data_IF_323470507900
#
_entry.id   IF_323470507900
#
_cell.length_a   1.000
_cell.length_b   1.000
_cell.length_c   1.000
_cell.angle_alpha   90.00
_cell.angle_beta   90.00
_cell.angle_gamma   90.00
#
_symmetry.space_group_name_H-M   'P 1'
#
loop_
_entity.id
_entity.type
_entity.pdbx_description
1 polymer ?
#
# COMPACT_ATOMS: atom_id res chain seq x y z
N UNK A 1 22.47 -11.99 -18.45
CA UNK A 1 22.79 -11.46 -16.72
C UNK A 1 23.42 -9.86 -17.17
N UNK A 2 22.28 -9.00 -16.45
CA UNK A 2 22.16 -7.84 -17.41
C UNK A 2 23.54 -6.90 -17.44
N UNK A 3 24.14 -6.55 -18.23
CA UNK A 3 24.91 -5.19 -18.69
C UNK A 3 24.16 -3.91 -18.42
N UNK A 4 23.77 -3.86 -16.89
CA UNK A 4 23.36 -2.42 -16.73
C UNK A 4 24.33 -1.84 -15.29
N UNK A 5 24.87 -2.99 -14.66
CA UNK A 5 25.95 -2.17 -13.76
C UNK A 5 27.44 -3.10 -14.11
N UNK A 6 28.10 -2.45 -13.11
CA UNK A 6 29.39 -2.16 -13.24
C UNK A 6 29.80 -3.73 -12.25
N UNK A 7 30.81 -4.68 -12.95
CA UNK A 7 30.64 -5.73 -12.50
C UNK A 7 31.34 -5.69 -10.79
N UNK A 8 32.48 -4.42 -11.44
CA UNK A 8 32.78 -4.03 -9.66
C UNK A 8 32.02 -3.63 -8.22
N UNK A 9 30.97 -3.31 -8.76
CA UNK A 9 30.43 -2.87 -7.83
C UNK A 9 28.79 -4.18 -7.44
N UNK A 10 28.88 -4.86 -8.03
CA UNK A 10 28.22 -6.41 -7.77
C UNK A 10 29.03 -7.19 -6.93
N UNK A 11 30.87 -7.07 -7.68
CA UNK A 11 31.55 -7.98 -6.23
C UNK A 11 32.19 -7.19 -5.26
N UNK A 12 31.57 -6.17 -5.04
CA UNK A 12 31.74 -5.17 -4.12
C UNK A 12 30.82 -5.84 -3.26
N UNK A 13 29.05 -5.65 -3.48
CA UNK A 13 28.20 -5.83 -2.43
C UNK A 13 27.97 -7.31 -2.24
N UNK A 14 28.71 -8.57 -2.80
CA UNK A 14 28.78 -9.50 -3.03
C UNK A 14 29.97 -9.80 -1.95
N UNK A 15 31.15 -9.38 -1.58
CA UNK A 15 31.81 -9.89 -0.41
C UNK A 15 31.39 -9.12 0.60
N UNK A 16 30.93 -7.56 0.37
CA UNK A 16 29.99 -6.93 1.65
C UNK A 16 28.63 -7.82 2.47
N UNK A 17 28.13 -8.27 1.82
CA UNK A 17 26.84 -8.93 2.31
C UNK A 17 26.63 -10.63 2.09
N UNK A 18 27.63 -10.77 1.38
CA UNK A 18 27.95 -12.39 1.34
C UNK A 18 27.09 -13.48 0.55
N UNK A 19 26.83 -14.27 1.23
CA UNK A 19 25.71 -15.28 0.63
C UNK A 19 24.04 -14.64 0.68
N UNK A 20 23.84 -13.31 1.58
CA UNK A 20 22.82 -12.94 1.38
C UNK A 20 22.17 -12.09 0.44
N UNK A 21 23.26 -11.79 -0.58
CA UNK A 21 23.36 -11.01 -1.70
C UNK A 21 22.99 -12.24 -2.75
N UNK A 22 23.76 -13.19 -2.50
CA UNK A 22 23.81 -14.19 -3.68
C UNK A 22 22.59 -15.33 -3.77
N UNK A 23 21.45 -14.77 -2.17
CA UNK A 23 20.58 -15.49 -2.73
C UNK A 23 19.13 -14.25 -3.03
N UNK A 24 19.73 -13.19 -3.22
CA UNK A 24 18.68 -12.56 -3.95
C UNK A 24 18.56 -12.92 -5.06
N UNK A 25 16.84 -12.10 -5.36
CA UNK A 25 16.96 -12.39 -7.24
C UNK A 25 17.66 -11.03 -7.53
N UNK A 26 18.07 -11.46 -9.49
CA UNK A 26 18.75 -10.33 -10.18
C UNK A 26 17.78 -8.47 -9.90
N UNK A 27 17.01 -8.64 -9.66
CA UNK A 27 16.12 -7.49 -10.10
C UNK A 27 16.23 -6.78 -8.42
N UNK A 28 16.23 -7.62 -7.08
CA UNK A 28 17.08 -7.00 -5.64
C UNK A 28 18.27 -6.81 -5.73
N UNK A 29 19.56 -7.51 -6.74
CA UNK A 29 20.96 -6.80 -6.58
C UNK A 29 20.75 -5.65 -7.28
N UNK A 30 19.99 -5.34 -8.81
CA UNK A 30 19.71 -4.39 -9.20
C UNK A 30 19.14 -3.28 -7.98
N UNK A 31 18.47 -3.33 -7.24
CA UNK A 31 18.37 -1.80 -6.20
C UNK A 31 19.55 -1.93 -5.82
N UNK A 32 19.65 -3.48 -5.23
CA UNK A 32 21.04 -2.60 -4.06
C UNK A 32 22.29 -2.19 -4.65
N UNK A 33 22.85 -1.81 -5.91
CA UNK A 33 23.43 -2.12 -6.79
C UNK A 33 23.17 -0.28 -7.15
N UNK A 34 21.97 -0.26 -7.77
CA UNK A 34 21.71 0.96 -7.76
C UNK A 34 21.47 2.18 -6.71
N UNK A 35 21.18 1.45 -5.04
CA UNK A 35 21.34 2.49 -3.98
C UNK A 35 22.60 2.61 -3.89
N UNK A 36 23.85 1.79 -3.96
CA UNK A 36 25.12 1.84 -3.79
C UNK A 36 25.58 2.81 -4.78
N UNK A 37 25.13 3.04 -6.32
CA UNK A 37 25.80 4.04 -6.96
C UNK A 37 25.38 5.71 -6.64
N UNK A 38 23.88 5.40 -6.06
CA UNK A 38 23.10 7.01 -5.88
C UNK A 38 23.20 7.52 -4.32
N UNK A 39 24.24 6.04 -3.66
CA UNK A 39 23.86 6.57 -2.15
C UNK A 39 22.10 5.96 -1.91
N UNK A 40 21.11 7.01 -2.23
CA UNK A 40 19.71 6.82 -1.81
C UNK A 40 19.17 6.78 -3.26
N UNK A 41 17.70 5.78 -2.91
CA UNK A 41 16.84 5.71 -4.42
C UNK A 41 15.61 5.88 -3.55
N UNK A 42 14.59 6.27 -4.64
CA UNK A 42 13.35 6.45 -4.26
C UNK A 42 12.79 5.56 -5.02
N UNK A 43 11.06 5.08 -4.90
CA UNK A 43 10.42 4.08 -5.70
C UNK A 43 9.95 4.46 -7.18
N UNK A 44 9.77 6.31 -7.22
CA UNK A 44 9.94 6.40 -8.69
C UNK A 44 11.64 6.34 -9.35
N UNK A 45 12.74 6.11 -9.02
CA UNK A 45 13.50 6.39 -9.00
C UNK A 45 13.60 5.06 -9.66
N UNK A 46 13.51 3.70 -9.40
CA UNK A 46 13.53 2.20 -9.38
C UNK A 46 13.04 2.08 -10.14
N UNK A 47 11.39 2.32 -10.55
CA UNK A 47 10.64 2.27 -11.55
C UNK A 47 11.10 3.04 -13.11
N UNK A 48 11.96 3.62 -12.80
CA UNK A 48 12.76 3.74 -14.32
C UNK A 48 13.57 2.96 -14.94
N UNK A 49 14.00 2.60 -13.62
CA UNK A 49 15.35 1.32 -14.02
C UNK A 49 15.12 -0.12 -13.96
N UNK A 50 14.11 -0.33 -13.71
CA UNK A 50 13.46 -1.50 -13.30
C UNK A 50 12.48 -2.15 -14.33
N UNK A 51 12.05 -2.81 -15.33
CA UNK A 51 10.47 -2.63 -15.85
C UNK A 51 9.59 -3.72 -15.10
N UNK A 52 9.62 -3.45 -14.14
CA UNK A 52 9.09 -4.54 -13.23
C UNK A 52 7.39 -3.99 -12.46
N UNK A 53 6.72 -4.52 -12.42
CA UNK A 53 5.52 -4.06 -11.79
C UNK A 53 5.68 -2.97 -10.46
N UNK A 54 5.02 -1.91 -10.02
CA UNK A 54 5.14 -1.14 -8.81
C UNK A 54 5.49 -1.86 -7.47
N UNK A 55 4.07 -2.73 -7.43
CA UNK A 55 3.77 -3.54 -6.56
C UNK A 55 5.24 -4.50 -6.41
N UNK A 56 5.58 -5.18 -7.31
CA UNK A 56 6.94 -6.33 -7.12
C UNK A 56 8.19 -5.39 -6.42
N UNK A 57 8.24 -4.00 -6.93
CA UNK A 57 9.23 -3.11 -6.26
C UNK A 57 9.17 -3.21 -5.24
N UNK A 58 7.58 -2.87 -4.79
CA UNK A 58 7.44 -2.47 -3.28
C UNK A 58 7.96 -3.75 -1.89
N UNK A 59 7.50 -5.15 -2.51
CA UNK A 59 7.74 -6.35 -2.42
C UNK A 59 9.39 -6.48 -2.07
N UNK A 60 9.95 -6.25 -3.26
CA UNK A 60 11.76 -6.06 -2.98
C UNK A 60 12.11 -5.04 -2.38
N UNK A 61 12.04 -4.21 -2.62
CA UNK A 61 12.32 -3.23 -1.10
C UNK A 61 11.79 -3.63 0.54
N UNK A 62 10.32 -4.33 0.61
CA UNK A 62 10.41 -4.53 1.89
C UNK A 62 10.81 -5.89 2.05
N UNK A 63 11.61 -6.29 1.07
CA UNK A 63 12.00 -7.70 1.41
C UNK A 63 13.49 -7.34 1.84
N UNK A 64 13.96 -7.07 0.88
CA UNK A 64 15.54 -5.72 1.78
C UNK A 64 16.25 -5.58 2.80
N UNK A 65 14.51 -4.49 3.33
CA UNK A 65 14.66 -3.62 4.58
C UNK A 65 14.28 -5.36 5.40
N UNK A 66 13.62 -5.96 5.45
CA UNK A 66 13.48 -6.91 6.62
C UNK A 66 15.18 -8.14 6.42
N UNK A 67 15.66 -7.97 5.49
CA UNK A 67 17.04 -8.65 5.82
C UNK A 67 18.17 -7.91 6.15
N UNK A 68 17.60 -6.40 6.28
CA UNK A 68 18.97 -5.25 7.22
C UNK A 68 19.91 -5.21 6.11
N UNK A 69 19.67 -5.28 4.46
CA UNK A 69 20.23 -4.51 3.66
C UNK A 69 20.16 -2.98 3.32
N UNK A 70 19.01 -2.68 3.74
CA UNK A 70 18.22 -1.40 3.24
C UNK A 70 17.50 -0.50 4.48
N UNK A 71 17.95 0.51 4.59
CA UNK A 71 16.90 1.36 5.64
C UNK A 71 16.03 2.28 4.92
N UNK A 72 15.11 2.30 5.20
CA UNK A 72 13.99 3.22 4.78
C UNK A 72 13.71 4.52 5.86
N UNK A 73 13.54 5.56 5.36
CA UNK A 73 12.93 6.60 6.04
C UNK A 73 11.45 6.63 6.06
N UNK A 74 10.59 5.60 5.79
CA UNK A 74 9.37 5.89 5.46
C UNK A 74 8.84 6.92 5.58
N UNK A 75 7.62 6.71 5.35
CA UNK A 75 6.18 7.97 4.62
C UNK A 75 6.07 7.86 3.63
N UNK A 76 5.23 9.04 2.82
CA UNK A 76 4.79 9.15 1.01
C UNK A 76 5.58 9.26 0.27
N UNK A 77 7.21 10.08 0.62
CA UNK A 77 8.13 9.91 0.02
C UNK A 77 9.08 9.04 0.16
N UNK A 78 9.03 7.72 0.63
CA UNK A 78 9.92 7.15 1.55
C UNK A 78 11.34 7.41 0.51
N UNK A 79 12.60 7.45 0.93
CA UNK A 79 13.82 7.13 0.44
C UNK A 79 14.48 5.56 1.07
N UNK A 80 15.67 4.90 0.32
CA UNK A 80 16.34 3.97 0.49
C UNK A 80 17.39 3.95 0.54
N UNK A 81 18.44 4.08 1.49
CA UNK A 81 19.22 4.01 1.90
C UNK A 81 20.41 2.31 1.96
N UNK A 82 21.38 1.86 1.60
CA UNK A 82 22.00 0.67 2.16
C UNK A 82 22.13 1.14 3.94
N UNK A 83 21.99 -0.41 4.16
CA UNK A 83 21.81 -0.38 5.77
C UNK A 83 23.65 -0.32 5.99
N UNK A 84 24.75 0.97 5.81
CA UNK A 84 25.84 0.66 6.38
C UNK A 84 26.28 1.15 7.83
N UNK A 85 27.37 0.16 7.95
CA UNK A 85 27.64 0.30 9.62
C UNK A 85 28.02 1.83 10.23
N UNK A 86 27.64 3.03 9.29
CA UNK A 86 27.94 4.12 9.73
C UNK A 86 26.43 5.03 9.69
N UNK A 87 25.67 4.65 10.16
CA UNK A 87 24.49 5.66 10.74
C UNK A 87 24.25 5.55 12.10
N UNK A 88 25.01 5.77 12.96
CA UNK A 88 25.02 6.15 14.23
C UNK A 88 24.67 8.00 13.87
N UNK A 89 23.80 8.41 13.49
CA UNK A 89 23.53 10.23 13.97
C UNK A 89 21.96 10.16 14.20
N UNK A 90 21.25 10.40 14.79
CA UNK A 90 21.35 10.70 16.62
C UNK A 90 20.04 10.49 17.16
N UNK A 91 20.46 9.47 18.38
CA UNK A 91 19.81 9.53 19.64
C UNK A 91 20.20 11.32 20.12
N UNK A 92 19.12 12.14 20.71
CA UNK A 92 19.49 12.57 21.61
C UNK A 92 18.33 12.44 22.39
N UNK A 93 18.67 12.28 23.67
CA UNK A 93 17.40 11.80 24.99
C UNK A 93 17.82 12.54 25.80
N UNK A 94 17.61 14.24 25.83
CA UNK A 94 17.16 14.94 27.13
C UNK A 94 15.95 14.89 28.17
N UNK A 95 16.30 13.89 29.30
CA UNK A 95 15.03 13.61 30.52
C UNK A 95 14.76 15.61 30.42
N UNK A 96 13.66 15.87 31.19
CA UNK A 96 13.00 16.49 32.13
C UNK A 96 11.71 16.32 32.28
N UNK A 97 11.42 15.72 32.89
CA UNK A 97 9.86 15.36 33.30
C UNK A 97 9.20 16.71 34.13
N UNK A 98 8.07 17.20 34.16
CA UNK A 98 6.98 17.18 35.27
C UNK A 98 5.55 17.45 34.05
N UNK A 99 4.61 16.87 34.79
CA UNK A 99 2.86 17.24 34.79
C UNK A 99 2.34 18.50 34.53
N UNK A 100 1.52 18.66 33.93
CA UNK A 100 -0.08 17.60 34.27
C UNK A 100 -0.83 17.88 33.14
N UNK A 101 -2.16 17.13 32.50
CA UNK A 101 -3.56 17.57 31.66
C UNK A 101 -3.45 16.64 30.79
N UNK A 102 -4.14 15.01 31.42
CA UNK A 102 -5.38 14.57 30.90
C UNK A 102 -6.04 14.77 30.19
N UNK A 103 -6.82 14.13 29.38
CA UNK A 103 -7.53 12.53 28.89
C UNK A 103 -7.69 12.06 27.45
N UNK A 104 -7.38 10.38 27.39
CA UNK A 104 -8.34 9.73 26.44
C UNK A 104 -7.62 8.68 26.43
N UNK A 105 -8.28 7.40 26.44
CA UNK A 105 -7.77 6.37 27.45
C UNK A 105 -7.32 5.55 25.95
N UNK A 106 -6.30 4.69 26.56
CA UNK A 106 -5.46 3.17 25.69
C UNK A 106 -6.89 2.13 25.19
N UNK A 107 -6.19 1.99 24.08
CA UNK A 107 -7.31 0.63 23.35
C UNK A 107 -6.24 -0.55 23.63
N UNK A 108 -6.04 -2.22 24.23
CA UNK A 108 -5.19 -2.89 24.03
C UNK A 108 -5.26 -3.39 22.51
N UNK A 109 -4.41 -2.90 21.41
CA UNK A 109 -4.39 -3.86 20.24
C UNK A 109 -3.58 -5.27 20.46
N UNK A 110 -4.80 -6.64 20.85
CA UNK A 110 -4.82 -7.47 20.96
C UNK A 110 -5.80 -7.71 19.51
N UNK A 111 -5.14 -7.60 18.41
CA UNK A 111 -5.49 -8.13 16.92
C UNK A 111 -4.89 -9.37 16.56
N UNK A 112 -6.64 -10.34 16.48
CA UNK A 112 -6.61 -11.76 16.02
C UNK A 112 -5.42 -11.92 14.84
N UNK A 113 -4.55 -12.85 14.61
CA UNK A 113 -4.01 -13.77 13.59
C UNK A 113 -5.52 -13.76 12.80
N UNK A 114 -5.35 -13.51 11.71
CA UNK A 114 -6.73 -14.34 10.80
C UNK A 114 -5.50 -14.64 9.32
N UNK A 115 -5.51 -16.04 9.23
CA UNK A 115 -5.19 -16.90 8.27
C UNK A 115 -5.07 -16.04 6.37
N UNK A 116 -4.15 -15.69 6.18
CA UNK A 116 -3.88 -15.01 4.75
C UNK A 116 -4.29 -16.24 3.64
N UNK A 117 -5.69 -16.53 3.18
CA UNK A 117 -5.71 -16.76 1.66
C UNK A 117 -5.92 -16.06 1.16
N UNK A 118 -5.04 -15.03 0.50
CA UNK A 118 -5.85 -14.29 -0.34
C UNK A 118 -5.52 -14.67 -1.84
N UNK A 119 -6.86 -14.89 -2.87
CA UNK A 119 -6.78 -15.30 -4.07
C UNK A 119 -6.59 -13.70 -4.94
N UNK A 120 -5.79 -13.89 -6.08
CA UNK A 120 -5.04 -13.67 -7.12
C UNK A 120 -6.23 -12.82 -7.64
N UNK A 121 -6.23 -11.81 -8.24
CA UNK A 121 -7.22 -10.86 -9.15
C UNK A 121 -6.30 -10.29 -9.71
N UNK A 122 -6.59 -10.45 -11.49
CA UNK A 122 -5.59 -9.29 -12.42
C UNK A 122 -6.34 -8.02 -12.58
N UNK A 123 -5.26 -6.95 -12.52
CA UNK A 123 -5.52 -5.86 -12.43
C UNK A 123 -6.05 -5.40 -13.85
N UNK A 124 -7.02 -5.06 -14.36
CA UNK A 124 -7.75 -4.59 -15.57
C UNK A 124 -8.30 -3.28 -15.37
N UNK A 125 -8.27 -1.82 -15.61
CA UNK A 125 -8.75 -1.07 -15.89
C UNK A 125 -9.17 -0.91 -17.08
N UNK A 126 -11.31 -1.39 -16.41
CA UNK A 126 -12.01 -1.13 -17.44
C UNK A 126 -13.13 -0.05 -16.72
N UNK A 127 -13.53 0.74 -17.65
CA UNK A 127 -14.47 1.91 -17.34
C UNK A 127 -15.93 1.04 -16.75
N UNK A 128 -16.60 2.13 -15.82
CA UNK A 128 -17.58 1.54 -15.51
C UNK A 128 -18.93 1.65 -16.41
N UNK A 129 -19.02 2.11 -18.02
CA UNK A 129 -19.25 2.43 -19.13
C UNK A 129 -20.01 1.76 -19.92
N UNK A 130 -19.70 -0.11 -20.06
CA UNK A 130 -19.49 -1.06 -20.69
C UNK A 130 -20.47 -1.75 -20.24
N UNK A 131 -22.25 -1.46 -21.48
CA UNK A 131 -23.05 -2.15 -21.01
C UNK A 131 -23.14 -3.98 -21.51
N UNK A 132 -21.57 -4.25 -21.89
CA UNK A 132 -21.82 -5.79 -22.62
C UNK A 132 -20.16 -6.41 -22.18
N UNK A 133 -20.42 -6.52 -20.68
CA UNK A 133 -19.54 -7.06 -20.05
C UNK A 133 -19.88 -8.71 -19.51
N UNK A 134 -19.57 -9.82 -19.43
CA UNK A 134 -19.53 -10.71 -18.80
C UNK A 134 -19.45 -10.30 -17.44
N UNK A 135 -19.88 -10.77 -16.44
CA UNK A 135 -19.24 -11.03 -14.78
C UNK A 135 -18.21 -10.73 -14.56
N UNK A 136 -17.37 -9.39 -14.95
CA UNK A 136 -16.10 -9.88 -14.27
C UNK A 136 -16.36 -8.85 -12.69
N UNK A 137 -14.98 -9.73 -12.06
CA UNK A 137 -15.20 -9.66 -10.19
C UNK A 137 -14.88 -8.77 -9.83
N UNK A 138 -14.32 -7.50 -10.87
CA UNK A 138 -15.33 -5.77 -10.50
C UNK A 138 -16.41 -5.53 -10.67
N UNK A 139 -17.11 -5.75 -11.54
CA UNK A 139 -18.62 -5.60 -11.51
C UNK A 139 -19.41 -5.96 -10.48
N UNK A 140 -19.42 -7.38 -10.12
CA UNK A 140 -19.69 -8.32 -9.08
C UNK A 140 -19.44 -8.07 -7.53
N UNK A 141 -18.22 -7.03 -7.37
CA UNK A 141 -17.48 -6.09 -5.90
C UNK A 141 -18.44 -4.81 -5.56
N UNK A 142 -18.25 -4.40 -7.20
CA UNK A 142 -19.13 -2.74 -7.25
C UNK A 142 -21.02 -2.87 -6.76
N UNK A 143 -21.33 -4.06 -7.19
CA UNK A 143 -22.65 -4.44 -6.96
C UNK A 143 -22.70 -4.65 -5.35
N UNK A 144 -21.77 -5.73 -4.57
CA UNK A 144 -22.05 -6.04 -3.27
C UNK A 144 -21.31 -5.07 -2.74
N UNK A 145 -20.80 -3.99 -2.59
CA UNK A 145 -20.77 -2.94 -2.44
C UNK A 145 -21.96 -1.80 -2.17
N UNK A 146 -22.46 -1.61 -3.09
CA UNK A 146 -23.58 -1.10 -3.03
C UNK A 146 -24.20 -1.58 -2.42
N UNK A 147 -24.99 -2.89 -2.21
CA UNK A 147 -25.39 -3.84 -1.47
C UNK A 147 -25.46 -3.40 0.06
N UNK A 148 -24.50 -3.72 0.00
CA UNK A 148 -23.95 -3.32 1.78
C UNK A 148 -24.15 -2.02 1.74
N UNK A 149 -23.92 -0.66 1.47
CA UNK A 149 -24.40 0.79 1.65
C UNK A 149 -25.44 0.44 1.66
N UNK A 150 -26.70 -0.40 0.78
CA UNK A 150 -28.04 0.00 0.60
C UNK A 150 -29.14 -0.63 1.76
N UNK A 151 -28.15 -1.46 2.82
CA UNK A 151 -28.66 -2.25 3.89
C UNK A 151 -28.77 -1.15 5.24
N UNK A 152 -27.46 -0.36 5.20
CA UNK A 152 -27.23 0.26 6.25
C UNK A 152 -25.59 1.04 5.97
N UNK A 153 -25.98 2.79 6.61
CA UNK A 153 -24.44 3.19 6.53
C UNK A 153 -22.99 2.73 6.68
N UNK A 154 -22.19 2.69 6.05
CA UNK A 154 -21.07 1.72 6.73
C UNK A 154 -20.07 2.83 6.31
N UNK A 155 -18.80 2.61 7.14
CA UNK A 155 -17.59 3.27 6.91
C UNK A 155 -16.30 2.38 5.95
N UNK A 156 -15.53 3.22 4.85
CA UNK A 156 -14.83 2.69 4.15
C UNK A 156 -13.98 1.14 4.89
N UNK A 157 -14.03 0.92 6.42
CA UNK A 157 -13.17 -0.36 7.40
C UNK A 157 -14.39 -1.17 7.31
N UNK A 158 -15.51 -1.10 7.50
CA UNK A 158 -16.25 -1.77 7.52
C UNK A 158 -16.83 -2.55 6.01
N UNK A 159 -16.53 -1.70 5.71
CA UNK A 159 -16.67 -2.22 3.37
C UNK A 159 -15.42 -3.45 3.71
N UNK A 160 -14.75 -2.69 3.85
CA UNK A 160 -13.05 -3.07 3.89
C UNK A 160 -13.08 -5.09 4.42
N UNK A 161 -13.51 -4.70 5.66
CA UNK A 161 -13.77 -5.58 6.46
C UNK A 161 -14.79 -6.81 5.85
N UNK A 162 -15.85 -6.53 5.64
CA UNK A 162 -17.06 -7.58 5.23
C UNK A 162 -16.64 -8.19 3.88
N UNK A 163 -15.35 -7.66 3.14
CA UNK A 163 -15.03 -7.93 1.44
C UNK A 163 -14.09 -8.69 1.45
N UNK A 164 -12.80 -8.79 3.02
CA UNK A 164 -11.95 -9.41 2.95
C UNK A 164 -10.95 -8.36 2.28
N UNK A 165 -11.06 -7.32 2.22
CA UNK A 165 -10.09 -6.08 1.17
C UNK A 165 -9.55 -5.50 1.55
N UNK A 166 -8.19 -4.74 1.63
CA UNK A 166 -6.70 -4.06 1.57
C UNK A 166 -7.93 -2.61 1.74
N UNK A 167 -7.75 -1.86 3.02
CA UNK A 167 -8.58 -0.24 2.67
C UNK A 167 -8.42 0.33 1.56
N UNK A 168 -7.00 0.60 2.17
CA UNK A 168 -5.80 1.46 0.86
C UNK A 168 -6.61 1.14 -0.92
N UNK A 169 -7.01 0.16 -0.89
CA UNK A 169 -7.24 -0.59 -2.37
C UNK A 169 -8.66 -0.30 -2.52
N UNK A 170 -9.51 -0.78 -1.21
CA UNK A 170 -11.05 -0.20 -1.60
C UNK A 170 -11.39 1.19 -1.89
N UNK A 171 -10.30 1.94 -1.40
CA UNK A 171 -11.17 3.34 -1.03
C UNK A 171 -10.49 3.83 -2.82
N UNK A 172 -9.03 3.78 -2.81
CA UNK A 172 -8.38 3.76 -4.24
C UNK A 172 -9.05 3.55 -5.68
N UNK A 173 -9.85 1.75 -5.74
CA UNK A 173 -10.22 1.43 -7.06
C UNK A 173 -11.87 1.46 -7.27
N UNK A 174 -12.27 1.69 -5.91
CA UNK A 174 -13.88 1.04 -5.61
C UNK A 174 -14.53 2.79 -4.96
N UNK A 175 -14.74 2.89 -3.77
CA UNK A 175 -15.10 4.07 -2.97
C UNK A 175 -14.92 5.10 -3.84
N UNK A 176 -13.37 5.59 -4.60
CA UNK A 176 -13.28 7.53 -5.05
C UNK A 176 -14.36 7.26 -6.17
N UNK A 177 -14.53 6.04 -7.05
CA UNK A 177 -14.85 6.02 -8.66
C UNK A 177 -16.49 5.80 -8.11
N UNK A 178 -17.04 5.39 -7.12
CA UNK A 178 -18.81 5.30 -7.07
C UNK A 178 -19.39 6.52 -6.40
N UNK A 179 -18.57 7.14 -5.62
CA UNK A 179 -18.56 8.35 -5.12
C UNK A 179 -18.82 9.26 -6.08
N UNK A 180 -17.56 9.74 -7.20
CA UNK A 180 -17.10 10.51 -8.25
C UNK A 180 -18.27 10.42 -9.15
N UNK A 181 -19.07 8.96 -9.52
CA UNK A 181 -19.87 8.77 -10.38
C UNK A 181 -21.33 8.66 -9.17
N UNK A 182 -21.32 9.44 -8.64
CA UNK A 182 -22.80 9.51 -7.77
C UNK A 182 -23.86 8.08 -7.48
N UNK A 183 -22.90 6.74 -7.48
CA UNK A 183 -23.93 5.59 -7.08
C UNK A 183 -23.39 5.53 -5.38
N UNK A 184 -22.38 6.12 -4.74
CA UNK A 184 -22.31 6.02 -3.30
C UNK A 184 -22.45 7.47 -2.81
N UNK A 185 -22.98 8.00 -1.81
CA UNK A 185 -22.97 9.14 -1.14
C UNK A 185 -22.16 9.40 0.56
N UNK A 186 -21.45 10.69 0.68
CA UNK A 186 -21.22 10.52 1.72
C UNK A 186 -22.28 11.22 3.10
N UNK A 187 -22.64 10.39 4.07
CA UNK A 187 -23.29 10.63 5.17
C UNK A 187 -23.35 11.83 5.80
N UNK A 188 -22.39 13.10 6.20
CA UNK A 188 -22.32 14.07 6.37
C UNK A 188 -21.58 14.72 4.65
N UNK A 189 -22.47 15.37 4.05
CA UNK A 189 -21.66 15.68 2.97
C UNK A 189 -20.81 17.20 3.67
N UNK A 190 -21.22 17.54 4.37
CA UNK A 190 -20.60 19.38 4.63
C UNK A 190 -19.15 18.88 5.38
N UNK A 191 -19.19 17.77 5.78
CA UNK A 191 -18.11 17.69 6.91
C UNK A 191 -17.17 16.49 6.16
N UNK A 192 -16.54 16.87 4.83
CA UNK A 192 -15.78 15.21 4.19
C UNK A 192 -14.52 15.03 5.43
N UNK A 193 -14.20 15.52 6.23
CA UNK A 193 -12.99 15.04 7.09
C UNK A 193 -14.13 14.13 8.35
N UNK A 194 -15.24 14.45 8.88
CA UNK A 194 -15.88 13.93 9.76
C UNK A 194 -15.66 12.10 10.28
N UNK A 195 -15.22 11.86 11.70
CA UNK A 195 -14.76 11.11 11.88
C UNK A 195 -15.70 9.74 11.66
N UNK A 196 -16.95 10.64 11.52
CA UNK A 196 -18.59 9.63 11.38
C UNK A 196 -18.70 9.03 10.06
N UNK A 197 -18.10 9.82 9.00
CA UNK A 197 -18.07 9.75 7.60
C UNK A 197 -18.67 8.08 7.22
N UNK A 198 -19.79 7.62 6.76
CA UNK A 198 -20.21 6.66 6.37
C UNK A 198 -20.66 6.60 4.90
N UNK A 199 -20.27 5.92 4.04
CA UNK A 199 -21.43 5.21 2.88
C UNK A 199 -22.86 4.90 2.89
N UNK A 200 -23.24 5.31 1.77
CA UNK A 200 -24.88 5.37 1.60
C UNK A 200 -25.30 5.03 -0.18
N UNK A 201 -25.88 4.10 -0.41
CA UNK A 201 -26.49 3.95 -1.61
C UNK A 201 -27.36 4.88 -2.33
N UNK A 202 -27.18 5.78 -3.39
CA UNK A 202 -27.95 6.81 -4.10
C UNK A 202 -28.73 5.80 -4.40
N UNK A 203 -30.06 6.80 -5.39
CA UNK A 203 -31.06 6.00 -6.24
C UNK A 203 -30.02 5.61 -7.53
N UNK A 204 -28.95 6.41 -7.98
CA UNK A 204 -28.55 6.47 -8.97
C UNK A 204 -27.75 4.33 -8.62
N UNK A 205 -27.41 4.30 -8.02
CA UNK A 205 -26.38 3.58 -7.24
C UNK A 205 -27.35 2.32 -7.33
N UNK A 206 -28.91 2.48 -6.78
CA UNK A 206 -30.06 1.38 -6.79
C UNK A 206 -30.25 1.04 -8.13
N UNK A 207 -30.72 2.03 -9.11
CA UNK A 207 -30.87 1.67 -10.42
C UNK A 207 -29.52 0.94 -11.40
N UNK A 208 -28.23 1.02 -10.55
CA UNK A 208 -27.52 0.06 -10.80
C UNK A 208 -27.42 -1.03 -10.78
N UNK A 209 -27.74 -1.35 -9.24
CA UNK A 209 -28.03 -2.66 -8.45
C UNK A 209 -29.00 -3.61 -9.41
N UNK A 210 -30.40 -3.07 -9.87
CA UNK A 210 -31.13 -3.51 -10.48
C UNK A 210 -30.86 -3.59 -12.30
N UNK A 211 -30.03 -3.22 -12.70
CA UNK A 211 -29.37 -3.45 -14.30
C UNK A 211 -28.66 -4.29 -14.16
#
# INVERSE_FOLDING_TARGET
MNDLFPNDVMQYLENEYGKAFLALSTDEQAILATIYLENEANHQRLKTLLPNHPADITKMLQHLVKQGMLVSTGGRWAVYSLASDNSLAGNDQSLAGASTGLNEPSYPNNEPSYPNNEPSYPNNNQSLTDKNAGLTGKSLRIKTILELCLEKPLSSGEIARRLGLNLQGLRNRYLADLVKNEYLAYTYPDNPKDRRQTYITTDKGKTFIRS
#
